data_IF_625287068126
#
_entry.id   IF_625287068126
#
_cell.length_a   1.000
_cell.length_b   1.000
_cell.length_c   1.000
_cell.angle_alpha   90.00
_cell.angle_beta   90.00
_cell.angle_gamma   90.00
#
_symmetry.space_group_name_H-M   'P 1'
#
loop_
_entity.id
_entity.type
_entity.pdbx_description
1 polymer ?
#
# COMPACT_ATOMS: atom_id res chain seq x y z
N UNK A 1 -1.40 2.58 -21.57
CA UNK A 1 -0.65 1.66 -22.21
C UNK A 1 -1.06 0.15 -21.84
N UNK A 2 -1.25 -0.29 -22.74
CA UNK A 2 -1.37 -1.79 -22.48
C UNK A 2 -0.65 -2.61 -21.86
N UNK A 3 -0.60 -3.10 -20.14
CA UNK A 3 0.40 -3.84 -19.90
C UNK A 3 0.38 -5.18 -20.90
N UNK A 4 1.67 -5.84 -21.37
CA UNK A 4 1.65 -6.95 -21.85
C UNK A 4 1.64 -8.42 -20.83
N UNK A 5 0.63 -9.66 -21.18
CA UNK A 5 0.06 -10.32 -20.18
C UNK A 5 1.18 -11.16 -20.05
N UNK A 6 2.66 -10.98 -20.16
CA UNK A 6 3.40 -11.97 -19.50
C UNK A 6 3.81 -11.14 -18.36
N UNK A 7 3.33 -9.88 -17.73
CA UNK A 7 3.42 -8.88 -16.61
C UNK A 7 2.10 -9.23 -16.16
N UNK A 8 1.12 -10.19 -16.12
CA UNK A 8 -0.08 -10.39 -15.36
C UNK A 8 0.16 -10.97 -13.87
N UNK A 9 1.10 -11.76 -13.54
CA UNK A 9 1.93 -12.15 -12.54
C UNK A 9 1.94 -11.23 -11.21
N UNK A 10 2.67 -10.26 -11.75
CA UNK A 10 3.49 -9.63 -11.71
C UNK A 10 2.80 -7.69 -11.48
N UNK A 11 1.75 -7.62 -12.26
CA UNK A 11 1.17 -6.44 -12.20
C UNK A 11 -0.21 -6.04 -10.70
N UNK A 12 -0.01 -4.54 -10.54
CA UNK A 12 -1.29 -4.42 -9.95
C UNK A 12 -2.36 -4.68 -10.34
N UNK A 13 -3.25 -5.21 -9.67
CA UNK A 13 -4.87 -5.44 -9.55
C UNK A 13 -5.87 -4.30 -10.33
N UNK A 14 -6.11 -4.52 -11.55
CA UNK A 14 -7.29 -3.42 -11.93
C UNK A 14 -8.74 -3.12 -11.40
N UNK A 15 -9.66 -2.75 -11.17
CA UNK A 15 -10.28 -2.30 -10.01
C UNK A 15 -11.42 -3.16 -10.16
N UNK A 16 -11.40 -4.06 -11.54
CA UNK A 16 -12.97 -4.77 -11.69
C UNK A 16 -12.15 -6.46 -10.63
N UNK A 17 -10.85 -6.95 -10.09
CA UNK A 17 -10.37 -7.40 -10.05
C UNK A 17 -10.52 -7.39 -8.15
N UNK A 18 -10.21 -6.36 -7.89
CA UNK A 18 -9.59 -5.87 -6.20
C UNK A 18 -11.24 -6.87 -5.67
N UNK A 19 -12.47 -6.91 -6.32
CA UNK A 19 -13.60 -7.97 -5.10
C UNK A 19 -12.77 -9.24 -4.50
N UNK A 20 -12.32 -10.36 -6.03
CA UNK A 20 -11.53 -11.54 -5.59
C UNK A 20 -10.33 -11.27 -5.04
N UNK A 21 -9.36 -10.56 -5.17
CA UNK A 21 -8.14 -10.21 -4.50
C UNK A 21 -8.56 -10.46 -3.22
N UNK A 22 -9.19 -9.43 -2.64
CA UNK A 22 -9.83 -9.02 -1.32
C UNK A 22 -10.81 -10.62 -0.85
N UNK A 23 -11.39 -11.10 -1.44
CA UNK A 23 -12.10 -12.36 -0.82
C UNK A 23 -10.93 -13.32 -0.53
N UNK A 24 -9.74 -13.78 -1.65
CA UNK A 24 -8.64 -14.54 -1.43
C UNK A 24 -8.22 -13.65 -0.30
N UNK A 25 -7.35 -12.66 0.32
CA UNK A 25 -6.91 -12.31 1.01
C UNK A 25 -7.19 -12.34 2.64
N UNK A 26 -8.78 -11.84 2.48
CA UNK A 26 -9.85 -12.08 3.72
C UNK A 26 -9.99 -13.41 4.32
N UNK A 27 -9.74 -13.97 3.24
CA UNK A 27 -9.88 -16.32 3.96
C UNK A 27 -8.29 -16.51 4.25
N UNK A 28 -7.35 -15.80 4.01
CA UNK A 28 -6.03 -16.40 4.46
C UNK A 28 -5.99 -16.17 5.69
N UNK A 29 -5.72 -17.22 6.98
CA UNK A 29 -5.40 -16.90 8.12
C UNK A 29 -4.30 -16.17 8.66
N UNK A 30 -2.92 -15.99 7.77
CA UNK A 30 -1.76 -15.68 8.29
C UNK A 30 -2.06 -13.63 8.00
N UNK A 31 -3.13 -13.17 7.22
CA UNK A 31 -3.50 -12.89 6.94
C UNK A 31 -4.56 -11.85 7.71
N UNK A 32 -5.47 -12.49 8.45
CA UNK A 32 -6.22 -12.29 9.02
C UNK A 32 -5.17 -12.07 10.67
N UNK A 33 -4.54 -12.72 10.79
CA UNK A 33 -3.40 -12.49 12.17
C UNK A 33 -2.87 -11.36 12.19
N UNK A 34 -2.41 -10.77 10.90
CA UNK A 34 -2.31 -9.33 10.83
C UNK A 34 -3.13 -8.71 11.33
N UNK A 35 -3.96 -8.71 10.23
CA UNK A 35 -5.29 -7.74 10.99
C UNK A 35 -5.53 -7.73 12.26
N UNK A 36 -5.68 -8.65 13.21
CA UNK A 36 -5.97 -8.93 14.33
C UNK A 36 -4.88 -7.87 15.23
N UNK A 37 -3.71 -8.01 14.78
CA UNK A 37 -2.94 -7.30 15.58
C UNK A 37 -2.85 -5.89 15.21
N UNK A 38 -3.28 -5.06 13.94
CA UNK A 38 -2.69 -3.94 13.82
C UNK A 38 -4.12 -3.47 13.89
N UNK A 39 -5.23 -4.01 14.10
CA UNK A 39 -6.61 -3.39 14.47
C UNK A 39 -7.51 -4.15 16.00
N UNK A 40 -6.67 -4.25 16.73
CA UNK A 40 -6.94 -5.29 17.83
C UNK A 40 -8.64 -4.97 18.23
N UNK A 41 -9.02 -4.11 18.55
CA UNK A 41 -10.46 -3.27 18.92
C UNK A 41 -11.66 -2.82 17.80
N UNK A 42 -11.34 -3.75 16.21
CA UNK A 42 -12.10 -3.72 15.13
C UNK A 42 -12.26 -5.02 14.86
N UNK A 43 -13.47 -5.19 14.70
CA UNK A 43 -14.24 -6.02 14.35
C UNK A 43 -13.91 -6.58 12.72
N UNK A 44 -13.76 -7.86 12.54
CA UNK A 44 -13.08 -8.24 11.42
C UNK A 44 -14.38 -7.62 10.17
N UNK A 45 -15.40 -8.00 10.49
CA UNK A 45 -16.83 -7.67 9.69
C UNK A 45 -16.38 -6.08 8.93
N UNK A 46 -15.95 -5.53 9.91
CA UNK A 46 -15.96 -3.88 10.00
C UNK A 46 -14.47 -3.27 9.32
N UNK A 47 -13.54 -4.42 8.99
CA UNK A 47 -12.19 -4.13 8.14
C UNK A 47 -13.07 -4.67 6.78
N UNK A 48 -13.68 -5.86 6.58
CA UNK A 48 -13.96 -6.59 5.85
C UNK A 48 -14.75 -5.38 4.34
N UNK A 49 -15.94 -4.74 5.38
CA UNK A 49 -16.78 -3.40 4.98
C UNK A 49 -15.92 -2.37 3.78
N UNK A 50 -14.86 -1.93 5.03
CA UNK A 50 -14.16 -0.76 4.48
C UNK A 50 -13.29 -1.48 3.23
N UNK A 51 -12.82 -2.65 3.15
CA UNK A 51 -12.01 -3.56 2.46
C UNK A 51 -12.84 -2.82 0.96
N UNK A 52 -14.00 -3.82 0.63
CA UNK A 52 -14.96 -3.83 -0.27
C UNK A 52 -15.68 -2.47 -0.73
N UNK A 53 -15.38 -1.27 -0.02
CA UNK A 53 -16.15 -0.08 -0.22
C UNK A 53 -14.32 0.71 -1.24
N UNK A 54 -13.45 0.28 -1.26
CA UNK A 54 -12.02 0.61 -1.79
C UNK A 54 -12.48 -0.01 -3.67
N UNK A 55 -12.40 0.85 -3.75
CA UNK A 55 -12.66 0.43 -5.73
C UNK A 55 -11.47 0.49 -6.15
N UNK A 56 -10.49 1.10 -5.98
CA UNK A 56 -8.82 1.24 -6.67
C UNK A 56 -7.95 1.21 -5.76
N UNK A 57 -6.99 0.48 -5.83
CA UNK A 57 -5.23 0.60 -5.21
C UNK A 57 -5.40 1.57 -4.38
N UNK A 58 -5.60 2.86 -5.07
CA UNK A 58 -4.89 4.22 -4.02
C UNK A 58 -6.19 4.37 -2.98
N UNK A 59 -7.29 4.09 -3.12
CA UNK A 59 -8.44 4.12 -2.54
C UNK A 59 -8.17 3.06 -0.92
N UNK A 60 -7.53 1.93 -1.58
CA UNK A 60 -7.06 1.05 -0.52
C UNK A 60 -5.64 1.36 0.11
N UNK A 61 -4.57 1.98 -0.55
CA UNK A 61 -3.33 2.50 0.34
C UNK A 61 -3.63 3.89 1.30
N UNK A 62 -5.05 5.04 1.00
CA UNK A 62 -5.20 6.02 1.76
C UNK A 62 -5.91 5.42 2.88
N UNK A 63 -6.73 4.05 2.73
CA UNK A 63 -7.65 3.48 3.76
C UNK A 63 -6.81 3.06 4.77
N UNK A 64 -6.14 2.15 4.18
CA UNK A 64 -5.51 1.28 5.30
C UNK A 64 -3.62 1.55 5.48
N UNK A 65 -3.32 1.56 4.42
CA UNK A 65 -1.57 1.89 4.75
C UNK A 65 -1.57 3.42 5.25
N UNK A 66 -2.33 4.62 4.53
CA UNK A 66 -1.98 6.09 4.87
C UNK A 66 -2.46 6.01 6.42
N UNK A 67 -3.55 5.68 7.08
CA UNK A 67 -3.76 5.65 7.71
C UNK A 67 -2.79 5.11 8.84
N UNK A 68 -2.34 3.91 8.74
CA UNK A 68 -1.33 3.15 9.76
C UNK A 68 -0.37 3.83 9.75
N UNK A 69 0.47 4.40 8.57
CA UNK A 69 1.96 4.89 8.54
C UNK A 69 1.41 6.36 9.22
N UNK A 70 0.57 6.91 9.69
CA UNK A 70 0.47 8.16 10.06
C UNK A 70 0.88 7.88 11.29
N UNK A 71 -0.31 7.13 11.60
CA UNK A 71 -0.59 6.30 13.22
C UNK A 71 1.16 6.30 13.62
N UNK A 72 2.09 5.47 12.70
CA UNK A 72 3.58 5.25 13.40
C UNK A 72 4.01 6.06 13.36
N UNK A 73 3.94 7.12 12.16
CA UNK A 73 5.02 8.55 12.58
C UNK A 73 4.47 9.40 14.11
N UNK A 74 3.04 9.40 14.48
CA UNK A 74 2.48 10.33 15.50
C UNK A 74 2.76 9.75 16.85
N UNK A 75 3.01 8.16 16.54
CA UNK A 75 3.28 7.80 18.25
C UNK A 75 4.42 6.98 18.34
N UNK A 76 5.11 6.51 17.52
CA UNK A 76 6.27 5.93 17.39
C UNK A 76 7.59 6.66 16.89
N UNK A 77 7.56 7.79 16.49
CA UNK A 77 8.55 8.42 15.76
C UNK A 77 8.93 9.74 16.41
N UNK A 78 9.53 10.66 15.84
CA UNK A 78 9.86 11.84 16.45
C UNK A 78 9.62 12.97 14.69
N UNK A 79 8.89 12.39 13.65
CA UNK A 79 8.39 12.59 12.66
C UNK A 79 8.49 12.53 11.79
N UNK A 80 8.43 12.45 10.35
CA UNK A 80 8.66 12.48 8.87
C UNK A 80 8.69 13.11 7.85
N UNK A 81 9.03 13.65 7.23
CA UNK A 81 9.24 15.25 6.11
C UNK A 81 10.02 15.06 5.14
N UNK A 82 9.52 15.77 3.95
CA UNK A 82 9.97 15.64 2.34
C UNK A 82 10.29 16.87 2.04
N UNK A 83 11.49 17.44 1.95
CA UNK A 83 11.50 18.85 1.49
C UNK A 83 11.28 18.52 -0.04
N UNK A 84 10.19 19.47 -0.65
CA UNK A 84 9.37 19.89 -1.68
C UNK A 84 9.68 20.72 -2.49
N UNK A 85 10.22 21.52 -1.80
CA UNK A 85 10.14 22.37 -2.40
C UNK A 85 10.05 23.02 -3.80
N UNK A 86 10.78 22.16 -4.66
CA UNK A 86 11.67 21.94 -6.24
C UNK A 86 10.58 20.87 -6.86
N UNK A 87 10.14 20.38 -6.08
CA UNK A 87 9.03 19.31 -6.73
C UNK A 87 7.83 19.80 -7.04
N UNK A 88 7.39 19.70 -8.38
CA UNK A 88 6.14 19.78 -9.10
C UNK A 88 5.66 18.52 -8.86
N UNK A 89 4.69 18.55 -8.13
CA UNK A 89 3.50 17.23 -8.26
C UNK A 89 2.87 16.96 -9.26
N UNK A 90 2.71 17.67 -10.67
CA UNK A 90 2.31 17.05 -12.16
C UNK A 90 3.08 16.61 -12.52
N UNK A 91 4.30 16.10 -12.51
CA UNK A 91 5.50 15.88 -12.95
C UNK A 91 5.36 13.93 -13.03
N UNK A 92 5.91 13.44 -13.33
CA UNK A 92 6.44 12.03 -12.83
C UNK A 92 8.32 11.88 -12.60
N UNK A 93 8.31 11.20 -11.61
CA UNK A 93 9.52 11.60 -11.03
C UNK A 93 10.37 9.66 -10.75
N UNK A 94 11.13 9.43 -11.06
CA UNK A 94 11.91 8.37 -10.38
C UNK A 94 12.47 8.61 -9.36
N UNK A 95 12.20 7.82 -8.38
CA UNK A 95 12.47 8.17 -6.83
C UNK A 95 13.56 7.05 -6.43
N UNK A 96 14.80 7.50 -6.02
CA UNK A 96 16.33 6.39 -5.54
C UNK A 96 16.61 6.91 -4.18
N UNK A 97 16.52 5.97 -3.63
CA UNK A 97 16.48 6.05 -2.04
C UNK A 97 17.56 4.63 -1.37
N UNK A 98 18.22 5.24 -0.68
CA UNK A 98 19.10 4.12 0.43
C UNK A 98 17.68 3.01 1.18
N UNK A 99 18.47 2.21 0.85
CA UNK A 99 17.50 0.64 1.33
C UNK A 99 17.60 -0.08 2.61
N UNK A 100 17.06 0.46 3.53
CA UNK A 100 17.02 0.40 5.42
C UNK A 100 15.50 -0.49 5.52
N UNK A 101 14.85 -0.51 5.54
CA UNK A 101 13.92 -1.65 5.83
C UNK A 101 12.77 -1.74 4.36
N UNK A 102 12.89 -3.27 3.88
CA UNK A 102 12.33 -3.58 3.15
C UNK A 102 10.63 -3.20 2.83
N UNK A 103 10.12 -2.72 3.68
CA UNK A 103 8.41 -2.19 3.57
C UNK A 103 8.56 -0.73 4.02
N UNK A 104 9.09 -0.22 5.07
CA UNK A 104 8.43 0.84 5.69
C UNK A 104 9.21 2.41 4.51
N UNK A 105 10.65 1.79 4.11
CA UNK A 105 11.05 3.13 3.49
C UNK A 105 10.03 3.34 1.94
N UNK A 106 9.41 2.37 1.24
CA UNK A 106 8.41 2.93 -0.14
C UNK A 106 7.15 3.43 1.01
N UNK A 107 6.94 2.52 1.85
CA UNK A 107 5.60 3.26 2.18
C UNK A 107 5.50 4.42 2.81
N UNK A 108 6.79 5.06 3.57
CA UNK A 108 6.52 6.18 4.41
C UNK A 108 7.05 7.28 2.59
N UNK A 109 7.91 6.74 1.84
CA UNK A 109 7.59 7.89 0.43
C UNK A 109 6.07 7.79 -0.16
N UNK A 110 5.54 7.09 0.05
CA UNK A 110 4.16 6.94 -0.48
C UNK A 110 3.47 8.07 -0.03
N UNK A 111 3.64 8.02 1.63
CA UNK A 111 2.78 8.72 2.92
C UNK A 111 2.81 9.84 2.53
N UNK A 112 4.60 10.33 2.08
CA UNK A 112 4.70 11.54 1.91
C UNK A 112 4.42 12.50 0.50
N UNK A 113 4.23 11.32 -0.20
CA UNK A 113 3.98 12.31 -1.65
C UNK A 113 2.48 12.41 -1.49
N UNK A 114 1.43 11.69 -1.19
CA UNK A 114 0.64 12.14 -0.54
C UNK A 114 0.29 13.49 0.48
N UNK A 115 0.82 13.79 1.02
CA UNK A 115 0.70 15.00 1.59
C UNK A 115 1.37 16.20 1.31
N UNK A 116 2.63 15.76 0.35
CA UNK A 116 3.07 16.96 -0.05
C UNK A 116 1.78 17.32 -1.96
N UNK A 117 0.94 16.55 -1.71
CA UNK A 117 -0.06 16.92 -2.84
C UNK A 117 -0.30 15.83 -4.00
N UNK A 118 1.07 14.87 -3.89
CA UNK A 118 0.76 14.11 -5.23
C UNK A 118 -0.80 13.39 -5.49
N UNK A 119 -1.14 13.13 -6.64
CA UNK A 119 -2.07 12.47 -6.95
C UNK A 119 -2.45 11.10 -7.09
N UNK A 120 -0.91 10.67 -6.64
CA UNK A 120 -1.16 8.71 -7.00
C UNK A 120 0.46 8.86 -6.19
N UNK A 121 0.35 7.42 -5.59
CA UNK A 121 1.93 6.89 -4.97
C UNK A 121 2.64 6.45 -5.69
N UNK A 122 3.52 6.06 -5.54
CA UNK A 122 4.71 5.32 -6.35
C UNK A 122 4.81 3.87 -6.83
N UNK A 123 5.05 3.30 -8.07
CA UNK A 123 4.78 1.92 -8.02
C UNK A 123 6.29 1.46 -7.79
N UNK A 124 6.71 0.60 -6.68
CA UNK A 124 7.92 0.07 -6.11
C UNK A 124 8.62 -1.38 -6.99
N UNK A 125 9.70 -0.96 -7.46
CA UNK A 125 10.30 -2.34 -7.86
C UNK A 125 10.46 -3.20 -6.37
N UNK A 126 10.27 -4.75 -6.37
CA UNK A 126 10.81 -4.97 -5.43
C UNK A 126 10.90 -6.46 -6.03
N UNK A 127 11.92 -7.39 -5.21
CA UNK A 127 12.29 -8.96 -5.51
C UNK A 127 11.31 -9.89 -5.93
N UNK A 128 11.03 -10.71 -6.49
CA UNK A 128 9.92 -11.80 -6.64
C UNK A 128 10.36 -12.78 -5.43
N UNK A 129 10.99 -12.88 -5.12
CA UNK A 129 11.41 -13.41 -3.61
C UNK A 129 10.55 -13.12 -2.27
N UNK A 130 10.13 -11.58 -2.67
CA UNK A 130 9.41 -11.21 -1.14
C UNK A 130 8.25 -11.14 -1.50
N UNK A 131 7.59 -12.25 -3.12
CA UNK A 131 6.34 -12.48 -2.92
C UNK A 131 5.57 -14.08 -2.58
N UNK A 132 6.44 -14.69 -1.88
CA UNK A 132 6.24 -15.95 -1.55
C UNK A 132 5.04 -16.43 -0.80
N UNK A 133 4.14 -15.23 -0.32
CA UNK A 133 3.36 -15.60 0.26
C UNK A 133 1.79 -15.04 -0.34
N UNK A 134 1.15 -16.07 -0.67
CA UNK A 134 0.18 -15.89 -1.59
C UNK A 134 -0.82 -14.61 -1.23
N UNK A 135 -0.91 -13.98 0.02
CA UNK A 135 -1.57 -13.10 0.68
C UNK A 135 -0.87 -11.73 0.27
N UNK A 136 0.61 -11.75 0.46
CA UNK A 136 1.50 -10.56 0.35
C UNK A 136 1.51 -10.52 -1.55
N UNK A 137 0.64 -11.58 -2.42
CA UNK A 137 1.00 -11.18 -3.69
C UNK A 137 -0.53 -10.69 -3.69
N UNK A 138 -1.77 -10.61 -2.74
CA UNK A 138 -2.97 -10.48 -3.06
C UNK A 138 -3.14 -9.06 -2.61
N UNK A 139 -2.17 -8.76 -1.33
CA UNK A 139 -1.95 -7.13 -0.91
C UNK A 139 -1.54 -6.30 -2.11
#
# INVERSE_FOLDING_TARGET
MKIPSEFDPIRPFEPEELPAAYERILADKQFQQVLAYLYPDVPIEAIKQKMYACKTNLEFQKVFCYTFLQRLVTELSLGCCMDAANINTRKRYTFVSNHRDIVLDSAFLDKLLIDVGFATTCEIAIGDNLLSLDWVRDL
#
